data_IF_960299830078
#
_entry.id   IF_960299830078
#
_cell.length_a   1.000
_cell.length_b   1.000
_cell.length_c   1.000
_cell.angle_alpha   90.00
_cell.angle_beta   90.00
_cell.angle_gamma   90.00
#
_symmetry.space_group_name_H-M   'P 1'
#
loop_
_entity.id
_entity.type
_entity.pdbx_description
1 polymer ?
#
# COMPACT_ATOMS: atom_id res chain seq x y z
N UNK A 1 12.03 19.69 -4.87
CA UNK A 1 11.05 18.93 -5.76
C UNK A 1 9.99 18.90 -5.22
N UNK A 2 8.62 18.41 -5.86
CA UNK A 2 7.83 18.54 -5.43
C UNK A 2 7.31 17.01 -5.25
N UNK A 3 6.70 16.18 -4.09
CA UNK A 3 6.44 15.28 -3.75
C UNK A 3 5.34 14.43 -4.56
N UNK A 4 5.39 13.34 -5.36
CA UNK A 4 4.08 12.85 -5.72
C UNK A 4 3.72 12.12 -5.08
N UNK A 5 2.57 11.49 -4.67
CA UNK A 5 1.72 10.44 -4.35
C UNK A 5 2.19 9.11 -4.96
N UNK A 6 2.67 7.91 -4.46
CA UNK A 6 2.16 6.43 -5.51
C UNK A 6 1.51 5.74 -4.38
N UNK A 7 0.49 5.23 -4.44
CA UNK A 7 -0.31 4.06 -3.58
C UNK A 7 0.09 2.88 -3.90
N UNK A 8 0.03 2.17 -2.85
CA UNK A 8 0.44 0.72 -2.70
C UNK A 8 -0.92 0.07 -1.97
N UNK A 9 -1.41 -1.36 -2.77
CA UNK A 9 -2.42 -2.09 -2.89
C UNK A 9 -2.06 -3.58 -2.95
N UNK A 10 -2.90 -4.01 -2.05
CA UNK A 10 -2.79 -5.73 -1.98
C UNK A 10 -3.58 -6.01 -2.47
N UNK A 11 -3.46 -7.12 -3.27
CA UNK A 11 -5.03 -7.91 -3.84
C UNK A 11 -5.48 -9.49 -3.06
N UNK A 12 -5.05 -9.13 -1.86
CA UNK A 12 -5.71 -10.20 -0.84
C UNK A 12 -4.49 -11.53 -1.07
N UNK A 13 -3.80 -11.66 -2.24
CA UNK A 13 -3.39 -13.00 -2.28
C UNK A 13 -1.96 -12.84 -2.35
N UNK A 14 -1.41 -11.97 -1.53
CA UNK A 14 -0.43 -11.69 -1.15
C UNK A 14 0.83 -11.17 -2.30
N UNK A 15 0.55 -10.13 -3.11
CA UNK A 15 0.58 -9.46 -3.99
C UNK A 15 0.74 -8.02 -3.67
N UNK A 16 1.21 -7.06 -4.66
CA UNK A 16 1.46 -5.75 -4.33
C UNK A 16 1.82 -4.95 -5.17
N UNK A 17 1.04 -4.23 -5.67
CA UNK A 17 0.94 -3.13 -6.91
C UNK A 17 0.90 -1.12 -6.04
N UNK A 18 2.20 -0.50 -7.09
CA UNK A 18 2.23 0.38 -7.04
C UNK A 18 1.26 1.35 -7.80
N UNK A 19 1.26 2.42 -7.87
CA UNK A 19 0.58 3.45 -8.67
C UNK A 19 0.48 4.64 -8.61
N UNK A 20 0.51 5.63 -9.38
CA UNK A 20 0.17 6.82 -9.05
C UNK A 20 -0.80 7.64 -9.95
N UNK A 21 -1.89 8.52 -9.28
CA UNK A 21 -2.98 9.38 -10.55
C UNK A 21 -2.04 10.63 -10.98
N UNK A 22 -0.62 10.76 -10.59
CA UNK A 22 -0.38 12.02 -11.34
C UNK A 22 -0.33 11.31 -12.51
N UNK A 23 -0.25 12.12 -13.82
CA UNK A 23 -0.16 12.17 -15.03
C UNK A 23 1.25 12.50 -15.56
N UNK A 24 1.73 11.20 -15.84
CA UNK A 24 3.02 11.32 -16.53
C UNK A 24 2.78 11.31 -18.05
N UNK A 25 4.00 11.44 -18.90
CA UNK A 25 3.66 11.21 -20.33
C UNK A 25 3.80 9.59 -20.74
N UNK A 26 3.96 8.91 -19.55
CA UNK A 26 3.98 7.34 -20.10
C UNK A 26 3.09 7.08 -18.56
N UNK A 27 3.29 5.46 -18.32
CA UNK A 27 2.71 4.91 -17.63
C UNK A 27 3.48 3.81 -16.69
N UNK A 28 3.43 4.09 -15.51
CA UNK A 28 4.03 3.45 -14.35
C UNK A 28 3.80 2.92 -13.77
N UNK A 29 3.23 1.44 -13.48
CA UNK A 29 3.28 0.67 -12.26
C UNK A 29 4.45 -0.39 -11.95
N UNK A 30 4.12 -0.53 -10.43
CA UNK A 30 5.15 -1.60 -9.97
C UNK A 30 4.23 -2.42 -9.24
N UNK A 31 5.01 -3.52 -9.04
CA UNK A 31 4.65 -5.11 -8.37
C UNK A 31 5.25 -5.73 -7.78
N UNK A 32 5.10 -6.51 -7.18
CA UNK A 32 5.90 -7.38 -6.16
C UNK A 32 5.35 -8.47 -4.82
N UNK A 33 6.19 -9.56 -4.35
CA UNK A 33 5.75 -10.26 -3.36
C UNK A 33 5.56 -9.24 -2.11
N UNK A 34 6.62 -8.53 -2.35
CA UNK A 34 6.67 -7.47 -0.73
C UNK A 34 6.27 -6.42 -1.18
N UNK A 35 6.37 -5.19 -0.02
CA UNK A 35 5.64 -4.07 -0.25
C UNK A 35 7.30 -3.45 -0.83
N UNK A 36 8.82 -3.76 -0.34
CA UNK A 36 9.61 -3.51 -1.10
C UNK A 36 9.70 -3.43 -2.31
N UNK A 37 9.62 -5.01 -2.57
CA UNK A 37 9.79 -5.20 -3.55
C UNK A 37 9.16 -4.50 -5.08
N UNK A 38 7.32 -3.94 -4.11
CA UNK A 38 6.79 -3.53 -5.50
C UNK A 38 7.43 -2.07 -5.37
N UNK A 39 7.69 -1.39 -5.09
CA UNK A 39 8.31 0.10 -4.40
C UNK A 39 9.12 0.22 -5.21
N UNK A 40 10.52 -1.08 -5.27
CA UNK A 40 11.43 -0.95 -5.99
C UNK A 40 11.38 -1.19 -7.71
N UNK A 41 10.50 -1.98 -8.03
CA UNK A 41 9.76 -1.92 -9.20
C UNK A 41 8.96 -0.87 -9.84
N UNK A 42 8.48 -0.30 -8.91
CA UNK A 42 8.22 0.76 -9.84
C UNK A 42 8.64 1.97 -9.42
N UNK A 43 9.72 2.36 -8.86
CA UNK A 43 11.38 3.11 -9.06
C UNK A 43 11.91 2.83 -10.15
N UNK A 44 12.15 1.42 -10.46
CA UNK A 44 12.62 0.89 -11.47
C UNK A 44 12.11 1.38 -12.89
N UNK A 45 10.82 0.92 -12.98
CA UNK A 45 9.75 1.17 -13.92
C UNK A 45 10.35 2.94 -14.53
N UNK A 46 9.66 3.15 -13.08
CA UNK A 46 9.86 4.78 -13.60
C UNK A 46 10.89 5.67 -14.36
N UNK A 47 12.31 4.78 -13.84
CA UNK A 47 13.65 5.09 -14.29
C UNK A 47 13.61 4.96 -15.63
N UNK A 48 13.26 3.69 -15.94
CA UNK A 48 13.49 3.37 -17.66
C UNK A 48 12.49 4.02 -18.46
N UNK A 49 11.15 4.51 -17.97
CA UNK A 49 10.50 5.46 -18.75
C UNK A 49 10.76 6.29 -19.29
N UNK A 50 10.96 7.21 -18.26
CA UNK A 50 11.92 8.67 -17.98
C UNK A 50 13.00 8.44 -19.13
N UNK A 51 14.24 7.17 -18.97
CA UNK A 51 15.11 7.37 -19.58
C UNK A 51 14.41 7.02 -21.45
N UNK A 52 13.46 6.32 -21.36
CA UNK A 52 12.69 6.28 -23.15
C UNK A 52 12.54 7.60 -23.45
N UNK A 53 11.84 8.15 -22.40
CA UNK A 53 11.00 9.23 -23.02
C UNK A 53 11.69 10.69 -23.14
N UNK A 54 13.18 10.36 -22.51
CA UNK A 54 14.24 11.62 -23.09
C UNK A 54 15.09 11.65 -24.04
N UNK A 55 15.15 10.09 -24.68
CA UNK A 55 15.50 9.85 -25.73
C UNK A 55 14.56 9.97 -27.11
N UNK A 56 13.75 9.85 -26.97
CA UNK A 56 12.89 10.13 -27.58
C UNK A 56 12.53 11.93 -27.93
N UNK A 57 12.16 12.67 -26.84
CA UNK A 57 11.41 13.75 -27.20
C UNK A 57 12.48 15.04 -26.90
N UNK A 58 13.52 14.36 -25.99
CA UNK A 58 14.57 15.17 -25.23
C UNK A 58 14.34 15.98 -24.27
N UNK A 59 13.06 15.59 -23.47
CA UNK A 59 12.76 16.07 -22.29
C UNK A 59 12.85 15.09 -21.11
N UNK A 60 13.27 15.62 -20.12
CA UNK A 60 13.68 15.40 -19.19
C UNK A 60 12.37 15.18 -18.48
N UNK A 61 12.11 14.04 -17.69
CA UNK A 61 11.02 13.57 -16.68
C UNK A 61 11.52 13.05 -15.48
N UNK A 62 11.16 14.32 -14.19
CA UNK A 62 11.71 13.57 -13.02
C UNK A 62 10.98 14.18 -11.93
N UNK A 63 10.86 12.91 -11.03
CA UNK A 63 9.94 13.08 -9.84
C UNK A 63 10.49 12.33 -8.44
N UNK A 64 10.02 12.68 -7.16
CA UNK A 64 10.05 12.15 -6.07
C UNK A 64 8.65 11.98 -5.43
N UNK A 65 8.84 10.67 -5.46
CA UNK A 65 7.52 9.90 -4.69
C UNK A 65 7.35 9.78 -3.34
N UNK A 66 6.19 9.84 -2.77
CA UNK A 66 5.68 9.39 -1.50
C UNK A 66 4.65 8.02 -1.56
N UNK A 67 5.42 7.34 -0.83
CA UNK A 67 4.88 6.08 -0.89
C UNK A 67 3.49 6.38 0.42
N UNK A 68 2.09 5.86 -0.22
CA UNK A 68 1.09 5.71 0.91
C UNK A 68 0.23 4.55 0.57
N UNK A 69 0.40 3.86 1.91
CA UNK A 69 -0.39 2.42 1.89
C UNK A 69 -1.72 2.18 1.84
N UNK A 70 -2.21 1.81 1.19
CA UNK A 70 -3.70 1.53 1.11
C UNK A 70 -4.13 0.55 2.27
N UNK A 71 -6.03 0.25 2.81
CA UNK A 71 -5.85 -0.39 3.54
C UNK A 71 -6.09 -1.49 3.29
N UNK A 72 -5.85 -2.28 2.08
CA UNK A 72 -5.94 -3.58 1.44
C UNK A 72 -4.47 -3.92 1.79
N UNK A 73 -3.11 -3.16 1.78
CA UNK A 73 -1.88 -3.17 1.71
C UNK A 73 -1.42 -3.71 3.40
N UNK A 74 -1.78 -2.84 4.11
CA UNK A 74 -1.94 -3.03 5.40
C UNK A 74 -2.21 -4.03 5.70
N UNK A 75 -3.44 -4.13 5.99
CA UNK A 75 -3.97 -5.48 6.44
C UNK A 75 -3.59 -6.82 5.58
N UNK A 76 -3.03 -6.95 3.97
CA UNK A 76 -2.64 -8.14 3.99
C UNK A 76 -1.04 -7.64 4.44
N UNK A 77 -0.11 -7.38 5.14
CA UNK A 77 1.18 -7.41 5.54
C UNK A 77 1.05 -7.99 6.72
N UNK A 78 0.01 -6.99 7.75
CA UNK A 78 -0.44 -7.70 8.95
C UNK A 78 -0.74 -8.94 9.33
N UNK A 79 -1.50 -9.05 7.89
CA UNK A 79 -2.21 -10.72 7.88
C UNK A 79 -1.09 -11.70 8.25
N UNK A 80 0.33 -11.62 8.15
CA UNK A 80 0.99 -12.38 8.50
C UNK A 80 1.70 -11.86 10.08
N UNK A 81 1.31 -11.31 10.69
CA UNK A 81 1.84 -11.39 12.18
C UNK A 81 0.80 -11.07 12.87
N UNK A 82 -0.44 -11.29 12.78
CA UNK A 82 -2.25 -10.96 13.50
C UNK A 82 -3.03 -11.45 12.78
N UNK A 83 -3.89 -12.16 13.80
CA UNK A 83 -5.16 -12.93 13.06
C UNK A 83 -6.25 -11.30 12.85
N UNK A 84 -7.30 -11.53 11.77
CA UNK A 84 -8.37 -11.42 11.66
C UNK A 84 -9.25 -11.43 12.64
N UNK A 85 -9.04 -12.51 13.70
CA UNK A 85 -10.35 -13.02 14.59
C UNK A 85 -9.93 -12.08 15.26
N UNK A 86 -8.30 -11.93 16.01
CA UNK A 86 -8.12 -11.06 17.13
C UNK A 86 -8.10 -9.45 16.77
N UNK A 87 -8.07 -8.97 15.80
CA UNK A 87 -8.30 -7.70 14.97
C UNK A 87 -9.59 -7.43 15.07
N UNK A 88 -10.50 -8.07 14.80
CA UNK A 88 -11.92 -8.42 15.14
C UNK A 88 -12.50 -7.80 16.20
N UNK A 89 -11.63 -8.59 17.23
CA UNK A 89 -12.33 -8.33 18.98
C UNK A 89 -11.93 -7.31 18.87
N UNK A 90 -10.48 -6.83 18.70
CA UNK A 90 -10.13 -4.97 19.38
C UNK A 90 -10.67 -4.31 18.37
N UNK A 91 -11.31 -4.06 17.08
CA UNK A 91 -11.90 -2.95 16.59
C UNK A 91 -13.69 -2.99 16.75
N UNK A 92 -13.87 -4.31 16.90
CA UNK A 92 -15.34 -4.31 16.77
C UNK A 92 -15.82 -4.26 15.56
N UNK A 93 -15.19 -4.71 14.30
CA UNK A 93 -15.34 -4.93 13.00
C UNK A 93 -15.73 -6.28 12.88
N UNK A 94 -16.44 -7.07 12.15
CA UNK A 94 -16.31 -8.18 11.46
C UNK A 94 -15.33 -8.94 10.56
N UNK A 95 -14.92 -9.86 11.09
CA UNK A 95 -13.89 -10.72 9.92
C UNK A 95 -14.27 -10.80 8.61
N UNK A 96 -15.45 -10.67 8.21
CA UNK A 96 -15.72 -10.73 6.65
C UNK A 96 -15.48 -9.39 6.14
N UNK A 97 -15.71 -8.74 6.68
CA UNK A 97 -15.26 -7.56 6.44
C UNK A 97 -14.14 -6.58 6.46
N UNK A 98 -13.18 -7.41 7.22
CA UNK A 98 -12.19 -7.10 7.50
C UNK A 98 -11.32 -7.76 5.78
N UNK A 99 -11.55 -8.90 6.33
CA UNK A 99 -11.10 -10.03 4.69
C UNK A 99 -11.80 -8.91 3.35
N UNK A 100 -12.95 -8.42 3.70
CA UNK A 100 -12.84 -7.60 2.34
C UNK A 100 -12.23 -6.25 1.91
N UNK A 101 -11.78 -5.59 2.93
CA UNK A 101 -11.30 -4.64 2.90
C UNK A 101 -9.19 -4.93 2.91
N UNK A 102 -9.14 -6.46 2.77
CA UNK A 102 -8.05 -6.89 2.84
C UNK A 102 -7.40 -7.33 1.13
N UNK A 103 -8.59 -7.45 0.57
CA UNK A 103 -9.05 -7.93 -0.60
C UNK A 103 -8.96 -6.95 -1.74
N UNK A 104 -9.58 -5.74 -1.11
CA UNK A 104 -10.15 -4.43 -2.20
C UNK A 104 -10.97 -4.67 -2.79
N UNK A 105 -11.75 -4.82 -1.86
CA UNK A 105 -13.70 -5.25 -2.39
C UNK A 105 -14.10 -4.15 -2.01
N UNK A 106 -13.66 -3.81 -0.54
CA UNK A 106 -14.33 -2.61 0.03
C UNK A 106 -13.43 -1.78 0.46
N UNK A 107 -13.62 -0.26 0.29
CA UNK A 107 -12.82 0.51 0.58
C UNK A 107 -13.22 1.12 2.23
N UNK A 108 -12.62 0.76 3.37
CA UNK A 108 -13.30 1.40 4.49
C UNK A 108 -13.79 2.99 4.88
N UNK A 109 -14.65 3.26 5.31
CA UNK A 109 -14.65 4.48 5.54
C UNK A 109 -13.68 5.44 6.55
N UNK A 110 -13.28 6.90 6.24
CA UNK A 110 -12.44 7.09 7.36
C UNK A 110 -12.51 6.54 9.03
N UNK A 111 -13.31 6.89 9.37
CA UNK A 111 -14.00 6.57 10.72
C UNK A 111 -13.43 4.75 10.75
N UNK A 112 -13.27 3.91 9.88
CA UNK A 112 -13.51 2.28 9.93
C UNK A 112 -11.98 2.38 9.80
N UNK A 113 -11.38 3.21 9.07
CA UNK A 113 -9.72 3.55 8.72
C UNK A 113 -9.09 3.53 9.72
N UNK A 114 -9.33 4.08 10.59
CA UNK A 114 -9.17 4.66 12.03
C UNK A 114 -9.02 3.77 13.10
N UNK A 115 -10.07 3.14 13.52
CA UNK A 115 -10.55 1.72 14.31
C UNK A 115 -9.81 1.24 13.86
N UNK A 116 -9.44 0.62 12.80
CA UNK A 116 -8.12 -0.35 12.51
C UNK A 116 -6.65 -0.21 12.56
N UNK A 117 -6.40 1.05 12.44
CA UNK A 117 -5.05 1.40 12.34
C UNK A 117 -5.06 1.44 14.13
N UNK A 118 -5.90 1.93 14.80
CA UNK A 118 -6.26 1.92 16.45
C UNK A 118 -5.97 0.62 16.44
N UNK A 119 -6.47 -0.23 16.57
CA UNK A 119 -6.73 -1.70 16.94
C UNK A 119 -5.11 -2.32 16.61
N UNK A 120 -4.58 -2.35 15.33
CA UNK A 120 -3.36 -2.77 15.00
C UNK A 120 -2.24 -1.76 16.67
N UNK A 121 -2.11 -0.35 16.13
CA UNK A 121 -1.68 0.23 17.28
C UNK A 121 -1.53 -0.83 18.74
N UNK A 122 -3.01 -0.96 19.46
CA UNK A 122 -3.25 -1.34 20.83
C UNK A 122 -2.85 -3.24 20.70
N UNK A 123 -2.95 -3.85 19.88
CA UNK A 123 -2.00 -5.45 19.38
C UNK A 123 -0.92 -4.89 19.70
N UNK A 124 -0.24 -3.96 18.79
CA UNK A 124 1.52 -4.18 18.90
C UNK A 124 1.49 -3.37 20.22
N UNK A 125 1.55 -2.54 20.84
CA UNK A 125 1.63 -2.29 22.44
C UNK A 125 1.54 -3.49 23.16
N UNK A 126 0.05 -4.05 23.54
CA UNK A 126 0.06 -5.19 23.82
C UNK A 126 1.01 -6.14 24.13
N UNK A 127 1.73 -6.73 22.83
CA UNK A 127 2.46 -7.64 22.47
C UNK A 127 3.99 -7.19 23.36
N UNK A 128 4.16 -5.75 22.87
CA UNK A 128 5.84 -5.17 23.33
C UNK A 128 5.35 -5.11 25.24
N UNK A 129 4.29 -4.74 25.84
CA UNK A 129 3.78 -4.97 27.30
C UNK A 129 4.13 -6.13 28.09
N UNK A 130 3.88 -7.42 27.28
CA UNK A 130 4.54 -8.89 27.65
C UNK A 130 5.71 -9.14 28.08
N UNK A 131 6.68 -8.37 27.29
CA UNK A 131 8.00 -8.53 27.57
C UNK A 131 8.93 -7.83 28.02
#
# INVERSE_FOLDING_TARGET
MKKIKAHIEGNGNGWFSVYTNHEFPFGVIGEGATIEDAKKDFLNVFSEMSKLHQERTGQCVMADFEFELDMSAILQECKSYISFVCLSKVTGINKTQLSQYACGIRKPKPAQRTKIISGIHQIGEKCLSVI
#
